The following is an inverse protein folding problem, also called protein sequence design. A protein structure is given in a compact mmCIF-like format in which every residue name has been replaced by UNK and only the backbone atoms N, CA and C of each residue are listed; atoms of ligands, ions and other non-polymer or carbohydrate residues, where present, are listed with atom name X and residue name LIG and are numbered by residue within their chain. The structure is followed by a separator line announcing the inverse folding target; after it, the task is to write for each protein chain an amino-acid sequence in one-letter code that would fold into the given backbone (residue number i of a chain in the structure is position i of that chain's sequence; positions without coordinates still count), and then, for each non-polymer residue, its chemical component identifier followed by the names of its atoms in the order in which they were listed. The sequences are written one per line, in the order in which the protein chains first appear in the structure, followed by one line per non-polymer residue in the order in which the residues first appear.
data_IF_729599519718
#
_entry.id   IF_729599519718
#
_cell.length_a   1.000
_cell.length_b   1.000
_cell.length_c   1.000
_cell.angle_alpha   90.00
_cell.angle_beta   90.00
_cell.angle_gamma   90.00
#
_symmetry.space_group_name_H-M   'P 1'
#
loop_
_entity.id
_entity.type
_entity.pdbx_description
1 polymer ?
#
# COMPACT_ATOMS: atom_id res chain seq x y z
N UNK A 1 -32.27 24.04 54.14
CA UNK A 1 -31.51 22.78 53.47
C UNK A 1 -32.72 22.39 52.33
N UNK A 2 -31.56 22.70 51.34
CA UNK A 2 -32.19 22.49 49.74
C UNK A 2 -30.54 21.40 48.96
N UNK A 3 -30.93 20.38 49.04
CA UNK A 3 -29.89 19.70 48.22
C UNK A 3 -30.04 19.64 46.27
N UNK A 4 -28.76 19.78 46.09
CA UNK A 4 -28.77 19.80 44.53
C UNK A 4 -28.28 18.88 44.16
N UNK A 5 -28.63 17.83 43.84
CA UNK A 5 -27.47 16.24 43.58
C UNK A 5 -27.56 16.61 42.37
N UNK A 6 -26.01 17.33 41.51
CA UNK A 6 -25.64 17.30 40.44
C UNK A 6 -24.97 15.68 40.32
N UNK A 7 -25.64 15.34 39.21
CA UNK A 7 -25.26 13.66 38.46
C UNK A 7 -24.55 13.83 37.53
N UNK A 8 -22.81 13.44 37.50
CA UNK A 8 -22.40 13.63 36.45
C UNK A 8 -22.53 12.33 35.77
N UNK A 9 -22.88 12.90 34.70
CA UNK A 9 -22.57 11.85 33.72
C UNK A 9 -21.26 11.45 33.30
N UNK A 10 -20.02 10.85 33.17
CA UNK A 10 -18.69 10.76 33.20
C UNK A 10 -19.00 9.64 31.40
N UNK A 11 -18.99 10.25 30.19
CA UNK A 11 -18.79 9.70 29.12
C UNK A 11 -17.53 9.19 29.09
N UNK A 12 -17.37 7.69 29.40
CA UNK A 12 -16.54 7.32 28.81
C UNK A 12 -16.38 6.72 26.96
N UNK A 13 -15.60 7.97 26.42
CA UNK A 13 -15.39 8.36 25.22
C UNK A 13 -14.00 6.82 25.07
N UNK A 14 -14.73 5.56 24.45
CA UNK A 14 -14.16 4.69 24.29
C UNK A 14 -12.79 4.96 23.07
N UNK A 15 -12.26 5.47 23.21
CA UNK A 15 -10.92 5.97 22.24
C UNK A 15 -10.61 4.16 21.78
N UNK A 16 -11.22 3.71 20.97
CA UNK A 16 -10.98 2.45 19.42
C UNK A 16 -9.68 2.76 19.30
N UNK A 17 -8.62 2.99 19.85
CA UNK A 17 -7.13 2.45 18.89
C UNK A 17 -7.66 1.68 17.63
N UNK A 18 -7.58 1.84 16.61
CA UNK A 18 -7.45 1.36 15.32
C UNK A 18 -6.23 0.87 14.98
N UNK A 19 -5.89 -0.40 15.45
CA UNK A 19 -4.70 -0.77 14.95
C UNK A 19 -4.38 -1.21 13.33
N UNK A 20 -4.36 -0.22 13.10
CA UNK A 20 -3.27 -0.16 11.68
C UNK A 20 -2.49 -1.07 11.44
N UNK A 21 -2.60 -2.31 11.04
CA UNK A 21 -1.03 -2.92 10.08
C UNK A 21 -0.65 -2.24 9.77
N UNK A 22 0.89 -2.17 9.64
CA UNK A 22 2.10 -1.34 9.33
C UNK A 22 2.71 -1.71 7.87
N UNK A 23 2.76 -1.08 7.00
CA UNK A 23 3.08 -1.94 5.84
C UNK A 23 4.20 -0.95 5.39
N UNK A 24 4.93 -1.67 4.60
CA UNK A 24 6.54 -0.88 4.57
C UNK A 24 6.56 -1.00 2.98
N UNK A 25 7.37 -0.25 1.86
CA UNK A 25 7.50 -0.33 0.57
C UNK A 25 8.91 0.15 0.42
N UNK A 26 9.86 -0.92 0.03
CA UNK A 26 11.25 -0.58 0.00
C UNK A 26 11.52 -0.36 -1.84
N UNK A 27 11.74 0.67 -2.50
CA UNK A 27 12.15 0.63 -3.70
C UNK A 27 13.74 0.03 -3.85
N UNK A 28 13.83 -0.96 -4.59
CA UNK A 28 15.10 -1.83 -5.47
C UNK A 28 15.55 -1.01 -6.41
N UNK A 29 14.79 -1.05 -7.82
CA UNK A 29 15.28 -0.62 -9.31
C UNK A 29 14.18 0.05 -10.05
N UNK A 30 14.84 1.60 -10.15
CA UNK A 30 14.59 2.05 -11.20
C UNK A 30 12.88 2.71 -10.90
N UNK A 31 12.62 2.54 -9.56
CA UNK A 31 11.44 3.22 -9.00
C UNK A 31 12.08 4.66 -8.23
N UNK A 32 11.81 5.52 -8.61
CA UNK A 32 12.52 7.06 -8.14
C UNK A 32 11.76 7.77 -7.11
N UNK A 33 10.62 7.47 -6.74
CA UNK A 33 10.00 7.56 -5.67
C UNK A 33 8.45 6.55 -5.21
N UNK A 34 7.95 6.65 -4.04
CA UNK A 34 6.70 6.28 -4.06
C UNK A 34 5.63 6.88 -2.98
N UNK A 35 4.49 6.79 -2.93
CA UNK A 35 3.93 7.92 -1.95
C UNK A 35 2.85 6.77 -1.15
N UNK A 36 2.44 6.89 -0.10
CA UNK A 36 1.77 6.19 0.52
C UNK A 36 0.44 7.13 1.26
N UNK A 37 -0.98 6.48 0.55
CA UNK A 37 -1.99 7.24 0.67
C UNK A 37 -2.62 6.55 2.17
N UNK A 38 -2.61 5.37 2.36
CA UNK A 38 -3.10 5.05 3.43
C UNK A 38 -2.28 4.05 3.56
N UNK A 39 -2.33 3.46 4.67
CA UNK A 39 -2.03 2.43 5.34
C UNK A 39 -1.25 1.33 4.00
N UNK A 40 -2.05 0.93 3.55
CA UNK A 40 -2.14 -0.20 2.73
C UNK A 40 -2.43 0.39 1.21
N UNK A 41 -2.26 0.99 0.86
CA UNK A 41 -1.88 1.97 -0.76
C UNK A 41 -1.22 3.33 -1.21
N UNK A 42 -0.46 2.75 -1.86
CA UNK A 42 1.14 3.34 -2.34
C UNK A 42 0.64 3.54 -4.13
N UNK A 43 1.63 4.45 -4.24
CA UNK A 43 1.76 4.72 -5.62
C UNK A 43 2.97 4.54 -6.01
N UNK A 44 3.22 3.87 -6.82
CA UNK A 44 4.88 3.91 -7.22
C UNK A 44 5.23 4.25 -8.78
N UNK A 45 6.12 5.43 -8.66
CA UNK A 45 7.03 5.86 -9.47
C UNK A 45 8.36 5.17 -10.34
N UNK A 46 7.98 5.15 -11.65
CA UNK A 46 8.77 3.60 -12.30
C UNK A 46 9.09 4.77 -13.96
N UNK A 47 10.21 5.19 -13.78
CA UNK A 47 10.33 6.04 -14.69
C UNK A 47 10.64 5.48 -16.31
N UNK A 48 11.20 4.49 -15.79
CA UNK A 48 11.59 3.68 -17.72
C UNK A 48 10.60 2.70 -17.72
N UNK A 49 9.38 2.47 -16.79
CA UNK A 49 8.34 1.33 -17.15
C UNK A 49 8.56 0.10 -17.15
N UNK A 50 10.52 -0.17 -16.18
CA UNK A 50 10.46 -1.53 -15.66
C UNK A 50 11.24 -0.80 -14.38
N UNK A 51 10.56 -1.77 -13.10
CA UNK A 51 11.10 -1.60 -12.08
C UNK A 51 10.86 -2.34 -10.99
N UNK A 52 11.28 -2.42 -9.76
CA UNK A 52 11.18 -3.61 -8.88
C UNK A 52 11.46 -2.74 -7.62
N UNK A 53 10.61 -3.21 -6.81
CA UNK A 53 10.75 -2.84 -5.54
C UNK A 53 9.98 -4.54 -4.55
N UNK A 54 10.05 -3.46 -2.84
CA UNK A 54 9.76 -4.41 -1.92
C UNK A 54 8.84 -4.48 -1.30
N UNK A 55 8.05 -4.97 -0.51
CA UNK A 55 6.41 -4.71 0.29
C UNK A 55 6.93 -5.71 1.14
N UNK A 56 6.30 -5.30 2.78
CA UNK A 56 6.14 -5.92 3.92
C UNK A 56 5.30 -5.71 4.82
N UNK A 57 4.55 -6.62 5.61
CA UNK A 57 3.98 -6.02 6.31
C UNK A 57 3.89 -6.92 7.74
N UNK A 58 3.27 -6.46 8.70
CA UNK A 58 2.97 -7.17 10.23
C UNK A 58 2.15 -8.31 10.13
N UNK A 59 0.68 -7.90 9.63
CA UNK A 59 0.07 -8.43 9.46
C UNK A 59 -0.06 -9.07 8.14
N UNK A 60 -1.08 -9.60 7.68
CA UNK A 60 -1.37 -10.74 6.66
C UNK A 60 -2.24 -9.92 6.16
N UNK A 61 -2.17 -9.06 4.78
CA UNK A 61 -2.78 -8.10 4.27
C UNK A 61 -2.64 -8.10 3.21
N UNK A 62 -3.76 -7.50 2.34
CA UNK A 62 -3.97 -6.83 0.61
C UNK A 62 -3.47 -5.52 0.40
N UNK A 63 -2.14 -5.06 -0.49
CA UNK A 63 -1.68 -3.77 -0.59
C UNK A 63 -2.43 -3.50 -1.59
N UNK A 64 -2.87 -2.31 -1.84
CA UNK A 64 -2.87 -1.61 -3.36
C UNK A 64 -1.56 -0.82 -3.27
N UNK A 65 -1.19 -1.28 -5.02
CA UNK A 65 0.05 -0.51 -5.32
C UNK A 65 -1.17 0.14 -6.98
N UNK A 66 -0.32 1.62 -7.39
CA UNK A 66 -0.79 1.96 -8.44
C UNK A 66 0.32 2.92 -9.26
N UNK A 67 0.63 2.50 -10.48
CA UNK A 67 1.97 2.43 -11.23
C UNK A 67 1.73 3.77 -12.39
N UNK A 68 2.99 4.51 -11.89
CA UNK A 68 3.20 6.09 -12.80
C UNK A 68 4.37 5.83 -13.26
N UNK A 69 4.14 6.78 -14.42
CA UNK A 69 5.79 7.25 -14.92
C UNK A 69 6.33 7.91 -14.51
N UNK A 70 5.28 9.51 -14.03
CA UNK A 70 5.19 10.25 -13.26
C UNK A 70 4.20 11.23 -12.71
N UNK A 71 4.40 12.37 -12.00
CA UNK A 71 3.00 12.62 -11.62
C UNK A 71 2.29 12.79 -12.37
N UNK A 72 0.88 12.39 -12.50
CA UNK A 72 -0.16 13.03 -13.43
C UNK A 72 -0.09 11.70 -14.80
N UNK A 73 0.88 11.31 -14.92
CA UNK A 73 1.01 10.37 -15.63
C UNK A 73 0.93 8.80 -15.27
N UNK A 74 -0.19 8.14 -15.68
CA UNK A 74 -0.22 6.76 -15.10
C UNK A 74 0.53 5.76 -16.21
N UNK A 75 0.77 4.75 -15.78
CA UNK A 75 1.20 3.59 -16.94
C UNK A 75 -0.43 3.39 -17.38
N UNK A 76 -0.40 2.99 -18.76
CA UNK A 76 -1.28 2.76 -19.54
C UNK A 76 -1.72 1.56 -19.41
N UNK A 77 -1.26 0.70 -19.03
CA UNK A 77 -0.75 -0.81 -19.43
C UNK A 77 0.07 -1.90 -18.22
N UNK A 78 0.21 -2.72 -17.82
CA UNK A 78 1.21 -3.57 -16.94
C UNK A 78 1.02 -4.71 -17.71
N UNK A 79 2.17 -4.56 -18.28
CA UNK A 79 2.68 -6.00 -19.38
C UNK A 79 3.30 -6.73 -18.25
N UNK A 80 3.76 -6.84 -17.47
CA UNK A 80 4.31 -7.75 -16.64
C UNK A 80 4.53 -7.49 -15.42
N UNK A 81 3.75 -7.96 -14.38
CA UNK A 81 3.66 -8.17 -13.15
C UNK A 81 4.49 -9.62 -12.26
N UNK A 82 5.13 -9.77 -11.77
CA UNK A 82 5.98 -10.97 -11.56
C UNK A 82 6.13 -11.08 -9.72
N UNK A 83 5.32 -11.29 -8.68
CA UNK A 83 5.73 -11.59 -7.36
C UNK A 83 5.56 -13.32 -7.24
N UNK A 84 6.44 -13.42 -5.91
CA UNK A 84 6.26 -14.99 -5.44
C UNK A 84 5.99 -15.91 -6.46
N UNK A 85 7.50 -15.57 -7.32
CA UNK A 85 7.53 -16.71 -8.49
C UNK A 85 6.24 -16.74 -9.47
N UNK A 86 4.69 -16.09 -9.23
CA UNK A 86 3.91 -15.86 -9.97
C UNK A 86 4.12 -14.62 -10.85
N UNK A 87 3.37 -14.68 -12.55
CA UNK A 87 3.13 -13.67 -13.57
C UNK A 87 1.66 -13.48 -13.52
N UNK A 88 1.17 -12.33 -13.70
CA UNK A 88 0.06 -11.82 -13.71
C UNK A 88 0.31 -10.32 -15.09
N UNK A 89 -0.97 -10.32 -15.08
CA UNK A 89 -1.27 -9.04 -16.06
C UNK A 89 -2.16 -8.30 -16.20
N UNK A 90 -2.72 -7.54 -14.97
CA UNK A 90 -3.19 -6.68 -14.64
C UNK A 90 -3.44 -5.59 -15.91
N UNK A 91 -4.50 -5.27 -16.21
CA UNK A 91 -6.01 -4.83 -16.96
C UNK A 91 -5.57 -3.39 -16.90
N UNK A 92 -4.88 -3.03 -15.86
CA UNK A 92 -4.65 -1.34 -15.86
C UNK A 92 -3.78 -1.67 -14.83
N UNK A 93 -3.49 0.02 -14.52
CA UNK A 93 -1.92 0.62 -13.96
C UNK A 93 -2.33 0.26 -12.21
N UNK A 94 -3.10 -0.18 -11.86
CA UNK A 94 -3.21 -1.13 -10.26
C UNK A 94 -3.56 -2.23 -10.35
N UNK A 95 -2.92 -2.74 -9.12
CA UNK A 95 -2.95 -4.25 -8.63
C UNK A 95 -3.09 -4.62 -6.89
N UNK A 96 -3.43 -5.94 -6.73
CA UNK A 96 -3.25 -5.91 -5.50
C UNK A 96 -2.19 -6.81 -5.16
N UNK A 97 -1.38 -7.04 -4.17
CA UNK A 97 -0.76 -8.01 -3.86
C UNK A 97 -0.88 -8.78 -1.96
N UNK A 98 -1.86 -10.01 -2.26
CA UNK A 98 -1.17 -10.50 -0.70
C UNK A 98 0.09 -10.58 -0.18
N UNK A 99 0.50 -9.81 1.05
CA UNK A 99 1.48 -9.87 1.55
C UNK A 99 0.84 -10.57 2.62
N UNK A 100 1.99 -11.31 3.16
CA UNK A 100 1.98 -12.44 4.63
C UNK A 100 2.43 -11.84 5.70
N UNK A 101 2.19 -12.41 6.60
CA UNK A 101 2.13 -11.51 7.64
C UNK A 101 3.69 -12.03 8.83
N UNK A 102 4.70 -10.96 9.04
CA UNK A 102 6.06 -11.51 9.74
C UNK A 102 6.86 -10.85 9.33
N UNK A 103 6.72 -9.52 8.28
CA UNK A 103 7.94 -8.66 7.68
C UNK A 103 8.88 -9.91 6.70
N UNK A 104 8.08 -10.36 5.87
CA UNK A 104 8.77 -11.62 5.02
C UNK A 104 8.78 -10.78 3.49
N UNK A 105 9.70 -9.93 2.91
CA UNK A 105 9.63 -9.27 2.22
C UNK A 105 8.99 -9.55 0.67
N UNK A 106 8.24 -9.51 -0.01
CA UNK A 106 7.94 -9.95 -1.17
C UNK A 106 8.35 -8.94 -2.14
N UNK A 107 9.58 -9.60 -2.90
CA UNK A 107 9.82 -9.08 -4.15
C UNK A 107 8.57 -8.92 -5.56
N UNK A 108 8.82 -7.49 -5.93
CA UNK A 108 7.85 -7.02 -6.87
C UNK A 108 8.41 -6.80 -8.01
N UNK A 109 8.44 -7.37 -9.12
CA UNK A 109 8.81 -6.54 -10.57
C UNK A 109 7.46 -5.91 -11.53
N UNK A 110 7.44 -5.09 -12.00
CA UNK A 110 6.28 -4.50 -13.16
C UNK A 110 7.34 -3.66 -14.11
N UNK A 111 6.07 -4.37 -15.37
CA UNK A 111 7.05 -3.98 -16.54
C UNK A 111 6.09 -3.04 -17.33
N UNK A 112 6.34 -2.55 -18.09
CA UNK A 112 5.73 -1.65 -19.22
C UNK A 112 6.34 -1.87 -20.26
N UNK A 113 6.17 -2.32 -21.57
CA UNK A 113 7.34 -2.39 -22.83
C UNK A 113 6.55 -1.56 -24.01
N UNK A 114 5.80 -0.71 -23.68
CA UNK A 114 4.87 0.14 -24.65
C UNK A 114 4.53 1.27 -24.74
N UNK A 115 5.46 2.26 -23.69
CA UNK A 115 4.94 3.46 -22.93
C UNK A 115 4.68 4.85 -23.88
#
# INVERSE_FOLDING_TARGET
MKYHIYSISLLTSLLFGCASSEVLLHAEKNVSEYKQLSPKQFLVYCPTGICRFQVSADEKTAVSIEMFYAEGKPFKKIEGLTYDNQNQYPASNAFTLPVESGNKRLSVQVIDYYR
#
